data_IF_113006246361
#
_entry.id   IF_113006246361
#
_cell.length_a   1.000
_cell.length_b   1.000
_cell.length_c   1.000
_cell.angle_alpha   90.00
_cell.angle_beta   90.00
_cell.angle_gamma   90.00
#
_symmetry.space_group_name_H-M   'P 1'
#
loop_
_entity.id
_entity.type
_entity.pdbx_description
1 polymer ?
#
# COMPACT_ATOMS: atom_id res chain seq x y z
N UNK A 1 15.10 -8.01 -12.31
CA UNK A 1 15.04 -9.10 -11.85
C UNK A 1 13.68 -8.90 -11.06
N UNK A 2 12.39 -10.15 -11.68
CA UNK A 2 11.27 -9.92 -11.39
C UNK A 2 11.35 -9.99 -9.41
N UNK A 3 10.35 -9.89 -8.60
CA UNK A 3 10.21 -9.60 -7.67
C UNK A 3 9.36 -11.01 -7.15
N UNK A 4 8.62 -11.43 -8.48
CA UNK A 4 7.91 -12.91 -8.28
C UNK A 4 8.28 -14.14 -9.15
N UNK A 5 9.80 -14.21 -8.81
CA UNK A 5 10.93 -15.14 -9.96
C UNK A 5 10.16 -16.59 -9.95
N UNK A 6 9.65 -17.37 -9.16
CA UNK A 6 8.75 -18.20 -8.88
C UNK A 6 7.36 -18.37 -9.70
N UNK A 7 7.18 -19.37 -10.66
CA UNK A 7 5.64 -19.78 -10.70
C UNK A 7 4.67 -19.94 -9.81
N UNK A 8 4.69 -19.92 -8.36
CA UNK A 8 4.06 -20.25 -7.34
C UNK A 8 3.59 -19.43 -6.64
N UNK A 9 4.96 -18.50 -6.82
CA UNK A 9 4.51 -16.54 -6.59
C UNK A 9 3.92 -16.03 -7.52
N UNK A 10 3.99 -16.09 -8.30
CA UNK A 10 3.33 -15.70 -9.61
C UNK A 10 1.63 -16.16 -9.75
N UNK A 11 1.07 -17.12 -9.47
CA UNK A 11 -0.38 -17.72 -9.30
C UNK A 11 -0.93 -17.04 -7.95
N UNK A 12 0.06 -17.39 -7.17
CA UNK A 12 -0.77 -16.79 -5.44
C UNK A 12 -1.06 -15.20 -5.53
N UNK A 13 -0.32 -14.88 -6.52
CA UNK A 13 -0.26 -12.85 -6.76
C UNK A 13 -1.48 -12.91 -7.69
N UNK A 14 -1.82 -13.46 -8.57
CA UNK A 14 -2.77 -13.93 -9.53
C UNK A 14 -4.55 -13.96 -9.20
N UNK A 15 -3.92 -15.14 -7.68
CA UNK A 15 -5.29 -15.47 -7.34
C UNK A 15 -5.75 -13.93 -6.43
N UNK A 16 -4.44 -13.37 -5.49
CA UNK A 16 -5.02 -12.54 -4.87
C UNK A 16 -5.61 -11.34 -5.22
N UNK A 17 -5.34 -10.99 -6.62
CA UNK A 17 -5.69 -9.93 -7.29
C UNK A 17 -7.37 -10.20 -7.88
N UNK A 18 -7.39 -11.48 -8.31
CA UNK A 18 -8.73 -11.73 -8.49
C UNK A 18 -9.43 -11.69 -7.20
N UNK A 19 -9.43 -12.08 -6.06
CA UNK A 19 -9.85 -12.04 -4.78
C UNK A 19 -10.35 -10.42 -4.23
N UNK A 20 -9.19 -9.70 -5.07
CA UNK A 20 -9.37 -7.96 -4.95
C UNK A 20 -10.32 -7.48 -5.54
N UNK A 21 -10.33 -7.97 -7.22
CA UNK A 21 -11.56 -7.70 -8.32
C UNK A 21 -12.87 -7.64 -7.80
N UNK A 22 -13.20 -9.14 -6.71
CA UNK A 22 -14.11 -9.48 -6.59
C UNK A 22 -14.84 -9.16 -5.25
N UNK A 23 -13.96 -8.58 -4.62
CA UNK A 23 -14.05 -8.00 -3.35
C UNK A 23 -14.85 -6.66 -3.84
N UNK A 24 -14.13 -6.07 -4.38
CA UNK A 24 -14.12 -4.53 -4.85
C UNK A 24 -15.36 -4.46 -5.26
N UNK A 25 -15.66 -5.34 -6.57
CA UNK A 25 -17.07 -5.65 -7.20
C UNK A 25 -18.38 -6.47 -6.51
N UNK A 26 -17.87 -6.32 -5.27
CA UNK A 26 -19.19 -6.81 -4.56
C UNK A 26 -19.73 -8.24 -4.75
N UNK A 27 -18.60 -9.27 -5.16
CA UNK A 27 -19.35 -10.58 -5.57
C UNK A 27 -18.81 -11.52 -4.28
N UNK A 28 -17.78 -11.32 -4.02
CA UNK A 28 -17.32 -11.91 -2.68
C UNK A 28 -17.26 -10.85 -1.23
N UNK A 29 -17.30 -11.50 0.00
CA UNK A 29 -17.24 -10.91 0.84
C UNK A 29 -16.27 -11.28 2.05
N UNK A 30 -15.21 -12.34 1.53
CA UNK A 30 -14.40 -12.67 1.53
C UNK A 30 -13.03 -11.86 2.07
N UNK A 31 -12.61 -11.49 3.43
CA UNK A 31 -11.94 -10.28 3.71
C UNK A 31 -10.07 -11.27 3.20
N UNK A 32 -9.81 -9.73 2.63
CA UNK A 32 -8.28 -10.28 2.60
C UNK A 32 -7.46 -9.50 3.70
N UNK A 33 -6.25 -10.58 4.40
CA UNK A 33 -4.90 -10.22 4.84
C UNK A 33 -4.63 -8.99 4.70
N UNK A 34 -3.60 -8.72 5.70
CA UNK A 34 -3.10 -7.35 5.40
C UNK A 34 -1.95 -7.42 4.70
N UNK A 35 -1.06 -8.60 4.84
CA UNK A 35 0.02 -8.81 4.27
C UNK A 35 -0.45 -9.11 2.55
N UNK A 36 -0.99 -9.44 2.39
CA UNK A 36 -2.03 -9.59 1.16
C UNK A 36 -2.18 -8.40 0.13
N UNK A 37 -2.86 -7.59 0.81
CA UNK A 37 -2.75 -6.08 0.46
C UNK A 37 -1.45 -5.65 -0.08
N UNK A 38 -0.73 -5.84 1.11
CA UNK A 38 0.68 -5.44 0.67
C UNK A 38 1.30 -6.15 -0.86
N UNK A 39 1.09 -7.29 -1.18
CA UNK A 39 1.55 -7.46 -1.95
C UNK A 39 0.80 -7.14 -3.70
N UNK A 40 -0.44 -6.59 -3.37
CA UNK A 40 -1.05 -6.38 -4.37
C UNK A 40 -0.91 -4.48 -4.00
N UNK A 41 -0.51 -4.29 -3.59
CA UNK A 41 -0.35 -2.88 -3.96
C UNK A 41 1.16 -2.73 -4.28
N UNK A 42 2.13 -3.49 -4.16
CA UNK A 42 3.65 -3.74 -4.31
C UNK A 42 3.57 -3.85 -5.90
N UNK A 43 2.42 -5.07 -6.11
CA UNK A 43 2.72 -4.99 -7.35
C UNK A 43 2.13 -3.99 -8.57
N UNK A 44 0.94 -2.89 -8.26
CA UNK A 44 1.02 -2.09 -8.65
C UNK A 44 2.16 -0.90 -8.62
N UNK A 45 2.75 -0.68 -7.63
CA UNK A 45 3.83 -0.13 -7.80
C UNK A 45 4.83 -0.26 -8.79
N UNK A 46 5.43 -1.23 -8.67
CA UNK A 46 6.41 -2.00 -9.57
C UNK A 46 5.89 -1.76 -11.15
N UNK A 47 4.89 -1.60 -11.33
CA UNK A 47 4.13 -1.78 -12.59
C UNK A 47 3.97 0.21 -13.07
N UNK A 48 4.18 0.59 -12.16
CA UNK A 48 4.18 2.58 -12.04
C UNK A 48 3.19 2.37 -12.21
N UNK A 49 2.04 1.89 -11.91
CA UNK A 49 0.44 2.02 -11.91
C UNK A 49 0.08 2.54 -10.58
N UNK A 50 0.43 3.80 -10.15
CA UNK A 50 0.51 4.60 -9.19
C UNK A 50 -0.97 4.53 -8.33
N UNK A 51 -2.27 5.24 -9.53
CA UNK A 51 -3.30 5.22 -9.19
C UNK A 51 -4.22 4.10 -8.64
N UNK A 52 -3.89 3.03 -9.31
CA UNK A 52 -4.29 1.71 -9.00
C UNK A 52 -3.92 0.99 -7.12
N UNK A 53 -2.40 1.81 -7.10
CA UNK A 53 -1.58 1.34 -5.70
C UNK A 53 -2.87 2.46 -5.18
N UNK A 54 -2.91 3.25 -4.94
CA UNK A 54 -3.52 4.33 -4.23
C UNK A 54 -4.72 3.39 -3.81
N UNK A 55 -5.65 3.39 -4.74
CA UNK A 55 -6.97 2.31 -4.88
C UNK A 55 -7.11 1.48 -3.88
N UNK A 56 -6.17 0.08 -4.20
CA UNK A 56 -5.82 -0.43 -3.51
C UNK A 56 -5.35 -0.52 -1.74
N UNK A 57 -4.17 0.19 -1.62
CA UNK A 57 -4.13 1.11 -0.38
C UNK A 57 -5.14 1.75 0.55
N UNK A 58 -6.35 2.80 -0.11
CA UNK A 58 -7.17 2.98 0.50
C UNK A 58 -8.43 2.45 0.98
N UNK A 59 -8.61 0.95 -0.16
CA UNK A 59 -9.17 -0.11 0.08
C UNK A 59 -8.67 -0.94 1.49
N UNK A 60 -7.56 -1.16 1.82
CA UNK A 60 -6.94 -1.71 2.33
C UNK A 60 -7.26 -0.96 3.98
N UNK A 61 -6.73 0.39 3.66
CA UNK A 61 -7.09 1.00 5.13
C UNK A 61 -8.18 1.19 5.47
N UNK A 62 -9.09 1.09 4.69
CA UNK A 62 -10.67 0.94 5.22
C UNK A 62 -10.50 -0.54 6.20
N UNK A 63 -10.07 -1.42 5.40
CA UNK A 63 -10.09 -2.56 5.87
C UNK A 63 -8.93 -2.51 7.37
N UNK A 64 -7.74 -1.99 7.65
CA UNK A 64 -6.92 -1.66 8.75
C UNK A 64 -6.43 -0.32 9.10
N UNK A 65 -7.65 0.40 9.35
CA UNK A 65 -7.60 1.76 9.88
C UNK A 65 -5.97 1.87 10.69
N UNK A 66 -5.92 0.91 11.45
CA UNK A 66 -4.58 0.84 12.20
C UNK A 66 -3.68 0.49 11.83
N UNK A 67 -3.05 0.23 10.65
CA UNK A 67 -1.92 -0.27 9.83
C UNK A 67 -1.42 0.69 9.89
N UNK A 68 -0.29 0.84 10.80
CA UNK A 68 0.87 2.09 10.48
C UNK A 68 1.68 1.34 8.99
N UNK A 69 1.76 0.25 8.52
CA UNK A 69 2.19 0.11 7.66
C UNK A 69 1.57 0.15 6.48
N UNK A 70 0.39 -0.06 6.07
CA UNK A 70 -0.45 0.41 5.04
C UNK A 70 -0.33 2.24 4.66
N UNK A 71 -0.64 2.92 6.33
CA UNK A 71 -0.16 4.27 6.02
C UNK A 71 0.85 4.79 5.46
N UNK A 72 2.08 4.34 5.66
CA UNK A 72 3.63 4.63 5.43
C UNK A 72 3.05 4.14 4.04
N UNK A 73 2.74 2.85 3.10
CA UNK A 73 2.67 2.70 1.73
C UNK A 73 2.07 4.46 1.28
N UNK A 74 1.07 4.65 1.47
CA UNK A 74 -0.25 6.03 1.22
C UNK A 74 0.67 6.86 0.85
N UNK A 75 1.66 7.26 2.26
CA UNK A 75 2.63 8.50 1.94
C UNK A 75 3.61 8.03 0.87
N UNK A 76 4.23 7.04 0.76
CA UNK A 76 5.24 6.53 -0.19
C UNK A 76 4.83 7.09 -1.53
N UNK A 77 3.41 6.44 -1.80
CA UNK A 77 2.58 6.36 -3.09
C UNK A 77 2.48 8.20 -3.40
N UNK A 78 1.91 8.78 -2.70
CA UNK A 78 1.91 9.95 -2.92
C UNK A 78 3.30 11.24 -2.60
N UNK A 79 4.03 10.71 -2.13
CA UNK A 79 5.49 11.02 -2.53
C UNK A 79 5.96 11.03 -3.79
N UNK A 80 5.51 9.83 -4.23
CA UNK A 80 5.83 9.47 -5.52
C UNK A 80 5.41 10.61 -6.45
N UNK A 81 4.20 10.83 -6.30
CA UNK A 81 3.16 11.43 -7.05
C UNK A 81 3.24 12.76 -6.57
N UNK A 82 4.19 13.40 -5.73
CA UNK A 82 4.68 14.89 -5.51
C UNK A 82 3.27 15.54 -5.17
N UNK A 83 2.64 14.84 -3.83
CA UNK A 83 1.70 15.16 -3.32
C UNK A 83 1.98 15.70 -1.96
N UNK A 84 2.88 16.17 -1.70
CA UNK A 84 4.06 15.96 0.02
C UNK A 84 2.77 16.52 1.16
N UNK A 85 1.96 17.44 0.81
CA UNK A 85 1.47 17.99 1.85
C UNK A 85 -0.06 16.49 2.24
N UNK A 86 -0.07 15.93 1.58
CA UNK A 86 -0.91 14.69 2.04
C UNK A 86 -0.41 13.63 2.60
N UNK A 87 1.37 13.54 2.06
CA UNK A 87 1.82 12.46 1.99
C UNK A 87 2.13 12.84 4.14
N UNK A 88 2.57 13.48 4.48
CA UNK A 88 2.62 14.77 5.82
C UNK A 88 1.48 14.12 6.70
N UNK A 89 0.16 14.15 6.11
CA UNK A 89 -1.01 13.67 6.91
C UNK A 89 -0.73 12.57 7.46
N UNK A 90 -0.57 11.40 6.30
CA UNK A 90 -0.30 10.02 6.80
C UNK A 90 0.89 9.54 7.69
N UNK A 91 1.86 10.22 7.28
CA UNK A 91 3.11 10.24 7.85
C UNK A 91 2.95 10.83 9.44
N UNK A 92 2.40 11.58 9.62
CA UNK A 92 1.69 12.00 11.24
C UNK A 92 0.89 11.24 12.16
N UNK A 93 -0.42 10.53 10.94
CA UNK A 93 -1.29 9.17 11.74
C UNK A 93 -0.37 8.09 11.98
N UNK A 94 0.83 7.68 10.67
CA UNK A 94 1.09 6.51 11.00
C UNK A 94 2.16 7.11 12.16
N UNK A 95 3.17 7.97 12.29
CA UNK A 95 3.98 8.35 13.74
C UNK A 95 3.08 8.23 14.76
N UNK A 96 1.60 8.83 14.84
CA UNK A 96 1.05 8.20 16.51
C UNK A 96 0.50 6.94 16.47
N UNK A 97 0.73 5.85 15.69
CA UNK A 97 0.59 4.38 15.53
C UNK A 97 1.57 3.28 16.17
N UNK A 98 2.89 3.98 15.22
CA UNK A 98 4.52 3.69 15.51
C UNK A 98 5.03 4.00 15.51
N UNK A 99 5.61 4.65 16.79
CA UNK A 99 7.04 5.82 16.93
C UNK A 99 8.76 5.34 16.52
N UNK A 100 8.73 4.11 16.33
CA UNK A 100 9.73 3.41 16.20
C UNK A 100 10.28 2.93 14.79
N UNK A 101 9.43 3.10 13.91
CA UNK A 101 9.91 2.64 12.59
C UNK A 101 10.81 3.74 12.06
N UNK A 102 11.84 3.13 11.32
CA UNK A 102 12.82 4.15 10.92
C UNK A 102 12.34 4.78 9.32
N UNK A 103 11.45 4.00 8.43
CA UNK A 103 10.60 4.32 7.09
C UNK A 103 10.10 5.84 7.22
N UNK A 104 9.40 5.47 8.56
CA UNK A 104 8.57 6.86 8.81
C UNK A 104 9.81 7.88 8.91
N UNK A 105 11.06 7.98 9.32
CA UNK A 105 11.93 9.30 9.40
C UNK A 105 11.95 9.98 8.16
N UNK A 106 12.00 8.86 7.33
CA UNK A 106 12.70 8.89 6.16
C UNK A 106 12.22 9.44 5.09
N UNK A 107 10.59 8.97 5.29
CA UNK A 107 9.80 9.41 4.42
C UNK A 107 9.32 10.90 4.69
N UNK A 108 9.26 11.13 5.70
CA UNK A 108 8.94 12.73 6.54
C UNK A 108 9.98 13.23 5.96
N UNK A 109 11.22 13.36 6.17
CA UNK A 109 12.51 14.12 5.54
C UNK A 109 12.23 14.14 4.06
N UNK A 110 11.88 13.43 3.62
CA UNK A 110 11.86 13.24 1.88
C UNK A 110 10.77 14.28 1.45
N UNK A 111 9.56 14.00 2.18
CA UNK A 111 8.51 15.19 1.93
C UNK A 111 8.85 16.44 2.39
N UNK A 112 9.86 16.49 3.45
CA UNK A 112 9.75 18.27 3.85
C UNK A 112 11.12 18.79 2.89
N UNK A 113 11.80 17.80 2.35
CA UNK A 113 12.71 18.51 1.57
C UNK A 113 12.17 18.39 0.18
N UNK A 114 11.18 17.95 -0.50
CA UNK A 114 10.87 18.14 -1.62
C UNK A 114 9.85 19.62 -2.19
#
# INVERSE_FOLDING_TARGET
MSKYPYRKDRDELKELLQQYDNLKAGRSHSFIEEDSFEKIIDYFDEKDEIAQALEVTDYAISQYPYSSALLLKKADLLIASKKYKQALYFLEEAELLDTTDIDLYILKTDAYLA
#
